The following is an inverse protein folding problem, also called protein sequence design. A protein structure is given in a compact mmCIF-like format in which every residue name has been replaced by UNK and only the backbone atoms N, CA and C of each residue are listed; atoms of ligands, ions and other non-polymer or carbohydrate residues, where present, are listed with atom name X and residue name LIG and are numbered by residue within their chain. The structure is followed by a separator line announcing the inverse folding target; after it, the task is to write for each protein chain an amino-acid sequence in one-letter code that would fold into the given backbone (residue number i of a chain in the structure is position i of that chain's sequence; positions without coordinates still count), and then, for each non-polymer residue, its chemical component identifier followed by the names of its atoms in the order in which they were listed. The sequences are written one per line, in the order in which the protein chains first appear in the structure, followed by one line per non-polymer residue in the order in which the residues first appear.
data_IF_078839041311
#
_entry.id   IF_078839041311
#
_cell.length_a   1.000
_cell.length_b   1.000
_cell.length_c   1.000
_cell.angle_alpha   90.00
_cell.angle_beta   90.00
_cell.angle_gamma   90.00
#
_symmetry.space_group_name_H-M   'P 1'
#
loop_
_entity.id
_entity.type
_entity.pdbx_description
1 polymer ?
#
# COMPACT_ATOMS: atom_id res chain seq x y z
N UNK A 1 -2.78 27.11 13.51
CA UNK A 1 -3.92 25.83 12.40
C UNK A 1 -4.71 26.01 13.80
N UNK A 2 -6.37 25.35 12.70
CA UNK A 2 -7.42 25.35 13.54
C UNK A 2 -6.68 23.75 14.22
N UNK A 3 -7.94 23.81 15.64
CA UNK A 3 -7.32 22.36 16.74
C UNK A 3 -8.35 21.35 15.65
N UNK A 4 -7.46 20.56 15.70
CA UNK A 4 -7.86 19.19 14.67
C UNK A 4 -8.33 18.03 15.83
N UNK A 5 -9.79 17.63 15.92
CA UNK A 5 -9.95 16.67 17.18
C UNK A 5 -9.98 15.39 16.71
N UNK A 6 -9.51 15.15 18.11
CA UNK A 6 -8.59 13.39 18.34
C UNK A 6 -9.14 12.43 17.48
N UNK A 7 -10.38 12.66 17.24
CA UNK A 7 -11.48 11.51 16.60
C UNK A 7 -10.79 11.61 15.31
N UNK A 8 -10.40 12.62 14.85
CA UNK A 8 -10.50 12.95 13.04
C UNK A 8 -8.69 12.19 12.91
N UNK A 9 -7.84 12.32 13.78
CA UNK A 9 -6.46 11.50 13.65
C UNK A 9 -6.81 10.01 13.56
N UNK A 10 -5.38 9.15 13.36
CA UNK A 10 -5.15 7.77 13.23
C UNK A 10 -4.68 7.55 14.57
N UNK A 11 -5.00 6.79 15.46
CA UNK A 11 -4.09 6.48 16.71
C UNK A 11 -3.10 5.82 16.71
N UNK A 12 -1.73 6.27 17.07
CA UNK A 12 -0.85 5.27 17.62
C UNK A 12 -0.77 3.49 18.04
N UNK A 13 -1.86 3.83 18.98
CA UNK A 13 -2.49 2.66 19.66
C UNK A 13 -3.01 1.36 18.37
N UNK A 14 -3.25 1.89 17.64
CA UNK A 14 -3.95 0.97 16.48
C UNK A 14 -2.61 -0.01 16.19
N UNK A 15 -1.56 0.35 15.91
CA UNK A 15 -0.95 0.01 15.25
C UNK A 15 -0.34 -1.33 16.76
N UNK A 16 0.56 -0.50 17.77
CA UNK A 16 1.16 -0.95 18.98
C UNK A 16 0.10 -2.56 19.34
N UNK A 17 -1.60 -2.09 19.40
CA UNK A 17 -2.11 -3.59 19.73
C UNK A 17 -2.40 -4.77 18.61
N UNK A 18 -1.38 -4.44 17.32
CA UNK A 18 -1.24 -5.56 16.33
C UNK A 18 -0.17 -5.78 16.12
N UNK A 19 1.05 -5.58 17.08
CA UNK A 19 1.78 -6.36 16.57
C UNK A 19 1.63 -7.89 17.33
N UNK A 20 2.31 -8.58 16.28
CA UNK A 20 1.96 -10.16 17.29
C UNK A 20 3.97 -10.37 17.14
N UNK A 21 3.97 -11.67 17.83
CA UNK A 21 5.05 -12.74 17.72
C UNK A 21 4.84 -13.70 17.11
N UNK A 22 3.64 -13.72 16.05
CA UNK A 22 3.84 -15.17 14.86
C UNK A 22 4.91 -14.87 14.06
N UNK A 23 5.84 -15.99 13.54
CA UNK A 23 6.81 -15.88 12.57
C UNK A 23 6.61 -16.02 11.25
N UNK A 24 5.97 -14.43 10.72
CA UNK A 24 5.32 -14.61 9.80
C UNK A 24 5.88 -14.98 8.15
N UNK A 25 6.93 -14.94 8.07
CA UNK A 25 7.69 -15.02 7.14
C UNK A 25 8.29 -16.76 6.83
N UNK A 26 8.06 -17.66 7.66
CA UNK A 26 8.24 -18.98 7.54
C UNK A 26 7.02 -19.62 7.42
N UNK A 27 6.03 -19.13 7.04
CA UNK A 27 4.61 -19.84 6.96
C UNK A 27 4.27 -20.55 5.83
N UNK A 28 4.93 -20.91 4.65
CA UNK A 28 4.67 -20.98 3.46
C UNK A 28 3.57 -20.72 2.75
N UNK A 29 3.15 -19.05 3.23
CA UNK A 29 1.89 -18.36 3.05
C UNK A 29 2.38 -17.09 1.81
N UNK A 30 1.18 -17.52 0.94
CA UNK A 30 1.45 -16.63 -0.09
C UNK A 30 1.61 -14.66 0.02
N UNK A 31 3.35 -14.54 -0.21
CA UNK A 31 3.41 -12.94 0.18
C UNK A 31 2.70 -12.03 -0.97
N UNK A 32 2.83 -10.63 -0.10
CA UNK A 32 2.64 -10.23 -0.53
C UNK A 32 3.20 -8.47 -0.22
N UNK A 33 3.42 -7.55 -1.02
CA UNK A 33 3.77 -6.23 -1.14
C UNK A 33 3.34 -5.12 -1.46
N UNK A 34 3.71 -4.27 -0.48
CA UNK A 34 3.37 -2.67 -1.40
C UNK A 34 4.14 -1.57 -1.25
N UNK A 35 4.54 -0.43 -2.16
CA UNK A 35 5.43 0.28 -1.94
C UNK A 35 4.56 1.55 -2.65
N UNK A 36 5.00 2.43 -1.47
CA UNK A 36 5.23 3.86 -2.43
C UNK A 36 6.49 4.55 -2.48
N UNK A 37 6.31 4.96 -3.97
CA UNK A 37 7.67 5.27 -4.33
C UNK A 37 8.54 6.63 -3.97
N UNK A 38 7.62 7.20 -3.11
CA UNK A 38 8.07 8.69 -2.40
C UNK A 38 8.10 9.57 -3.46
N UNK A 39 7.58 11.05 -3.16
CA UNK A 39 7.77 12.26 -4.21
C UNK A 39 9.13 12.65 -4.02
N UNK A 40 10.36 12.58 -5.11
CA UNK A 40 11.34 13.37 -4.73
C UNK A 40 12.70 12.44 -4.83
N UNK A 41 13.90 12.70 -5.18
CA UNK A 41 15.25 12.30 -5.27
C UNK A 41 15.78 11.95 -3.65
N UNK A 42 15.98 10.99 -3.31
CA UNK A 42 16.58 10.79 -1.85
C UNK A 42 15.69 10.43 -1.27
N UNK A 43 14.64 10.15 -1.43
CA UNK A 43 13.25 9.14 -0.28
C UNK A 43 13.46 7.85 -0.28
N UNK A 44 13.68 6.86 -1.52
CA UNK A 44 13.62 5.67 -1.32
C UNK A 44 11.92 5.20 -1.88
N UNK A 45 11.93 3.88 -2.07
CA UNK A 45 10.63 3.09 -1.98
C UNK A 45 10.56 2.71 -0.72
N UNK A 46 9.38 3.25 -0.05
CA UNK A 46 9.04 2.56 1.55
C UNK A 46 8.03 1.14 0.76
N UNK A 47 8.43 0.45 1.49
CA UNK A 47 8.08 -1.04 1.31
C UNK A 47 7.23 -1.92 2.43
N UNK A 48 6.49 -2.59 1.80
CA UNK A 48 6.08 -3.27 3.09
C UNK A 48 5.46 -4.78 2.67
N UNK A 49 6.24 -5.77 3.34
CA UNK A 49 6.20 -7.33 2.89
C UNK A 49 5.30 -7.80 4.05
N UNK A 50 4.88 -9.07 3.64
CA UNK A 50 3.83 -9.82 4.46
C UNK A 50 2.87 -10.40 4.18
N UNK A 51 1.94 -11.35 4.65
CA UNK A 51 0.98 -12.35 4.09
C UNK A 51 -0.39 -12.09 5.47
N UNK A 52 -0.80 -13.23 5.21
CA UNK A 52 -2.05 -13.54 6.14
C UNK A 52 -1.69 -13.60 7.40
N UNK A 53 -0.74 -13.53 7.67
CA UNK A 53 -0.34 -13.80 9.22
C UNK A 53 0.35 -12.24 9.58
N UNK A 54 0.81 -11.69 9.01
CA UNK A 54 1.39 -10.31 9.58
C UNK A 54 2.39 -9.72 8.57
N UNK A 55 2.60 -8.39 8.54
CA UNK A 55 3.65 -8.03 8.02
C UNK A 55 5.12 -8.13 8.76
N UNK A 56 5.96 -8.66 7.92
CA UNK A 56 7.48 -8.98 8.34
C UNK A 56 8.26 -8.24 8.16
N UNK A 57 8.31 -7.80 7.39
CA UNK A 57 9.22 -6.83 6.75
C UNK A 57 8.77 -5.21 6.08
N UNK A 58 9.38 -4.10 7.06
CA UNK A 58 9.07 -2.73 6.59
C UNK A 58 10.77 -2.08 6.63
N UNK A 59 11.15 -1.58 5.12
CA UNK A 59 12.41 -0.82 4.82
C UNK A 59 11.81 0.23 3.78
N UNK A 60 12.95 1.19 3.63
CA UNK A 60 12.92 2.21 3.03
C UNK A 60 14.41 1.91 2.07
N UNK A 61 13.88 1.67 0.35
CA UNK A 61 15.08 0.83 -0.52
C UNK A 61 15.29 2.19 -1.20
N UNK A 62 16.67 3.09 -1.01
CA UNK A 62 17.49 3.86 -1.52
C UNK A 62 18.50 3.50 -2.59
N UNK A 63 18.52 4.54 -3.92
CA UNK A 63 19.50 4.11 -4.70
C UNK A 63 21.26 4.68 -3.60
N UNK A 64 21.82 3.62 -4.03
CA UNK A 64 23.21 3.51 -3.57
C UNK A 64 24.57 2.89 -5.01
N UNK A 65 25.81 2.80 -4.84
CA UNK A 65 26.45 2.73 -5.55
C UNK A 65 26.67 0.95 -5.88
N UNK A 66 26.42 1.19 -7.59
CA UNK A 66 26.01 -0.68 -7.76
C UNK A 66 24.52 -1.07 -7.69
N UNK A 67 23.87 -0.69 -6.97
CA UNK A 67 22.44 -1.42 -7.02
C UNK A 67 21.43 -0.05 -6.59
N UNK A 68 20.74 0.15 -7.88
CA UNK A 68 19.49 0.89 -7.59
C UNK A 68 18.16 0.49 -6.98
N UNK A 69 17.59 1.15 -6.13
CA UNK A 69 16.44 1.11 -5.31
C UNK A 69 15.16 0.21 -6.29
N UNK A 70 15.38 -0.34 -7.89
CA UNK A 70 14.25 -1.25 -8.74
C UNK A 70 14.74 -2.13 -8.44
N UNK A 71 16.15 -2.74 -8.76
CA UNK A 71 16.90 -3.93 -8.62
C UNK A 71 16.74 -4.47 -7.01
N UNK A 72 17.11 -3.96 -6.16
CA UNK A 72 16.64 -3.99 -4.67
C UNK A 72 15.47 -4.52 -4.52
N UNK A 73 14.22 -4.10 -5.39
CA UNK A 73 12.86 -4.38 -5.43
C UNK A 73 12.96 -5.50 -6.05
N UNK A 74 13.05 -5.63 -7.18
CA UNK A 74 13.15 -7.22 -7.96
C UNK A 74 13.85 -8.30 -7.00
N UNK A 75 14.91 -7.88 -5.98
CA UNK A 75 15.31 -8.86 -5.48
C UNK A 75 14.96 -9.32 -4.51
N UNK A 76 14.25 -8.24 -3.68
CA UNK A 76 12.99 -8.57 -2.68
C UNK A 76 11.61 -9.36 -3.19
N UNK A 77 11.38 -9.10 -4.43
CA UNK A 77 10.14 -9.69 -5.19
C UNK A 77 10.77 -11.23 -5.23
N UNK A 78 11.86 -11.99 -5.96
CA UNK A 78 12.51 -13.41 -5.73
C UNK A 78 12.88 -13.38 -4.41
N UNK A 79 13.21 -12.79 -3.31
CA UNK A 79 13.92 -13.56 -1.96
C UNK A 79 12.47 -13.67 -1.28
N UNK A 80 11.75 -13.32 -1.14
CA UNK A 80 10.69 -13.36 -0.46
C UNK A 80 9.11 -14.03 -1.42
N UNK A 81 9.54 -14.23 -2.34
CA UNK A 81 8.71 -15.19 -3.40
C UNK A 81 6.88 -14.46 -3.22
N UNK A 82 7.24 -13.46 -3.71
CA UNK A 82 6.30 -11.87 -3.49
C UNK A 82 5.35 -12.54 -5.35
N UNK A 83 4.04 -12.65 -4.46
CA UNK A 83 3.05 -12.89 -5.53
C UNK A 83 2.17 -11.96 -6.04
N UNK A 84 2.02 -11.32 -5.51
CA UNK A 84 1.28 -9.81 -5.57
C UNK A 84 1.81 -8.91 -5.06
N UNK A 85 1.95 -7.68 -5.97
CA UNK A 85 2.85 -6.51 -5.68
C UNK A 85 1.99 -5.33 -6.66
N UNK A 86 1.63 -4.26 -5.16
CA UNK A 86 1.06 -3.02 -5.29
C UNK A 86 2.16 -2.02 -5.36
N UNK A 87 2.49 -0.99 -6.47
CA UNK A 87 3.60 0.27 -6.58
C UNK A 87 2.22 1.39 -6.99
N UNK A 88 2.86 2.37 -6.17
CA UNK A 88 2.69 3.84 -7.00
C UNK A 88 2.73 4.24 -8.24
N UNK A 89 1.46 4.01 -8.79
CA UNK A 89 1.85 4.57 -10.39
C UNK A 89 3.01 5.88 -10.67
N UNK A 90 3.03 6.43 -9.74
CA UNK A 90 3.77 7.61 -9.99
C UNK A 90 4.61 7.67 -8.58
N UNK A 91 5.35 8.65 -9.01
CA UNK A 91 6.13 9.60 -10.33
C UNK A 91 6.77 8.48 -11.24
N UNK A 92 7.28 7.76 -10.36
CA UNK A 92 8.47 6.69 -11.67
C UNK A 92 7.19 5.93 -12.56
N UNK A 93 6.35 6.43 -12.59
CA UNK A 93 5.75 5.57 -14.13
C UNK A 93 6.39 4.40 -14.61
N UNK A 94 7.43 4.58 -15.67
CA UNK A 94 7.75 3.92 -16.28
C UNK A 94 8.88 2.51 -15.89
N UNK A 95 9.42 2.89 -14.51
CA UNK A 95 9.99 1.90 -14.02
C UNK A 95 9.41 1.44 -13.22
N UNK A 96 8.07 1.47 -12.71
CA UNK A 96 7.32 0.59 -12.46
C UNK A 96 6.62 -0.34 -13.51
N UNK A 97 6.25 0.09 -14.72
CA UNK A 97 6.24 -0.40 -15.82
C UNK A 97 7.27 -1.53 -16.17
N UNK A 98 8.27 -1.21 -16.23
CA UNK A 98 9.91 -1.97 -16.47
C UNK A 98 9.50 -3.55 -15.40
N UNK A 99 9.65 -3.25 -13.97
CA UNK A 99 8.97 -3.73 -12.91
C UNK A 99 8.14 -5.16 -13.05
N UNK A 100 6.83 -4.41 -13.80
CA UNK A 100 5.75 -5.16 -14.02
C UNK A 100 5.89 -6.16 -15.23
N UNK A 101 7.23 -5.91 -16.35
CA UNK A 101 6.95 -6.47 -17.82
C UNK A 101 8.04 -7.96 -16.82
N UNK A 102 9.31 -7.73 -16.04
CA UNK A 102 9.87 -8.36 -15.15
C UNK A 102 9.05 -9.64 -14.35
N UNK A 103 7.59 -9.15 -13.89
CA UNK A 103 7.59 -9.80 -12.96
C UNK A 103 5.57 -10.12 -13.82
N UNK A 104 4.92 -10.49 -14.34
CA UNK A 104 4.36 -10.34 -15.44
C UNK A 104 3.03 -11.28 -13.91
N UNK A 105 1.73 -10.20 -14.15
CA UNK A 105 0.79 -10.96 -13.91
C UNK A 105 1.38 -10.44 -11.94
N UNK A 106 2.18 -10.35 -11.51
CA UNK A 106 2.65 -9.75 -9.97
C UNK A 106 2.47 -8.72 -9.93
N UNK A 107 2.78 -7.53 -10.46
CA UNK A 107 2.77 -6.80 -10.18
C UNK A 107 1.95 -5.83 -10.50
N UNK A 108 1.33 -4.52 -9.90
CA UNK A 108 -0.03 -3.90 -10.24
C UNK A 108 0.39 -1.95 -10.41
N UNK A 109 0.22 -1.73 -10.65
CA UNK A 109 0.45 0.15 -10.54
C UNK A 109 -0.86 0.40 -10.18
N UNK A 110 -0.65 1.24 -9.34
CA UNK A 110 -2.02 1.95 -8.22
C UNK A 110 -2.12 2.85 -8.59
N UNK A 111 -3.38 3.85 -8.66
CA UNK A 111 -3.87 5.45 -9.01
C UNK A 111 -4.84 5.67 -8.06
N UNK A 112 -4.70 6.60 -7.54
CA UNK A 112 -5.93 7.15 -6.65
C UNK A 112 -7.11 7.74 -7.49
N UNK A 113 -8.26 7.86 -8.10
CA UNK A 113 -9.37 7.85 -8.77
C UNK A 113 -10.19 8.59 -7.93
N UNK A 114 -10.69 9.20 -7.81
CA UNK A 114 -12.21 9.82 -7.27
C UNK A 114 -13.11 9.36 -8.45
N UNK A 115 -13.92 8.88 -8.92
CA UNK A 115 -14.57 8.89 -9.77
C UNK A 115 -16.06 8.18 -8.88
N UNK A 116 -17.06 9.13 -8.84
CA UNK A 116 -18.04 9.48 -8.28
C UNK A 116 -19.15 7.72 -8.63
N UNK A 117 -18.90 7.73 -9.92
CA UNK A 117 -19.34 6.32 -10.52
C UNK A 117 -18.15 4.86 -10.81
N UNK A 118 -17.37 4.75 -9.34
CA UNK A 118 -16.64 3.35 -9.00
C UNK A 118 -17.58 3.12 -8.03
N UNK A 119 -18.24 2.13 -8.37
CA UNK A 119 -18.84 1.57 -7.66
C UNK A 119 -17.72 0.33 -6.43
N UNK A 120 -17.02 -0.19 -6.83
CA UNK A 120 -16.14 -0.57 -6.01
C UNK A 120 -14.97 0.17 -5.28
N UNK A 121 -14.48 -0.04 -3.95
CA UNK A 121 -13.55 0.50 -3.61
C UNK A 121 -12.03 0.08 -4.41
N UNK A 122 -11.83 -0.98 -4.82
CA UNK A 122 -10.68 -1.24 -5.60
C UNK A 122 -11.12 -1.58 -7.06
N UNK A 123 -10.69 -1.22 -8.15
CA UNK A 123 -10.42 -2.03 -9.40
C UNK A 123 -9.60 -2.30 -10.09
N UNK A 124 -9.46 -3.30 -10.00
CA UNK A 124 -8.06 -4.32 -11.03
C UNK A 124 -8.84 -4.36 -12.56
N UNK A 125 -7.73 -3.88 -13.46
CA UNK A 125 -8.00 -4.20 -14.78
C UNK A 125 -7.74 -5.54 -15.47
N UNK A 126 -6.70 -6.47 -14.99
CA UNK A 126 -6.52 -7.89 -15.86
C UNK A 126 -8.15 -8.39 -15.24
N UNK A 127 -9.12 -7.97 -14.96
CA UNK A 127 -10.56 -9.10 -14.73
C UNK A 127 -11.55 -8.27 -15.75
N UNK A 128 -10.57 -7.61 -17.06
CA UNK A 128 -11.89 -7.27 -18.10
C UNK A 128 -11.32 -8.59 -19.02
N UNK A 129 -12.48 -8.55 -19.66
CA UNK A 129 -12.33 -9.77 -20.77
C UNK A 129 -12.06 -8.74 -22.28
N UNK A 130 -11.19 -8.46 -21.97
CA UNK A 130 -10.61 -7.38 -23.20
C UNK A 130 -9.69 -8.42 -24.08
N UNK A 131 -9.49 -8.87 -24.91
CA UNK A 131 -8.74 -9.63 -25.62
C UNK A 131 -7.96 -8.73 -26.11
N UNK A 132 -7.75 -7.38 -26.70
CA UNK A 132 -7.30 -6.80 -26.78
C UNK A 132 -6.53 -5.21 -25.79
N UNK A 133 -6.55 -6.05 -24.66
CA UNK A 133 -6.28 -4.75 -23.72
C UNK A 133 -4.41 -5.38 -23.79
N UNK A 134 -3.65 -3.75 -23.76
CA UNK A 134 -2.58 -3.94 -23.80
C UNK A 134 -2.08 -4.02 -22.10
N UNK A 135 -0.87 -4.97 -22.06
CA UNK A 135 -0.33 -5.13 -21.07
C UNK A 135 -0.33 -3.71 -20.09
N UNK A 136 -0.13 -2.47 -20.41
CA UNK A 136 -0.02 -1.70 -19.60
C UNK A 136 -1.29 -1.20 -18.94
N UNK A 137 -2.52 -1.76 -19.24
CA UNK A 137 -3.59 -1.54 -19.18
C UNK A 137 -3.91 -2.81 -18.32
N UNK A 138 -3.61 -3.49 -18.38
CA UNK A 138 -4.02 -5.01 -17.85
C UNK A 138 -3.79 -4.55 -15.94
N UNK A 139 -2.38 -4.22 -16.26
CA UNK A 139 -1.43 -4.08 -14.37
C UNK A 139 -2.07 -3.01 -13.82
N UNK A 140 -2.82 -2.06 -14.41
CA UNK A 140 -3.36 -0.68 -13.43
C UNK A 140 -4.42 -1.17 -12.83
N UNK A 141 -4.58 -0.50 -11.47
CA UNK A 141 -5.52 -0.83 -10.31
C UNK A 141 -5.82 0.93 -9.77
N UNK A 142 -7.35 1.17 -9.94
CA UNK A 142 -7.56 1.92 -9.61
C UNK A 142 -8.18 1.81 -8.51
N UNK A 143 -8.13 2.86 -7.26
CA UNK A 143 -8.65 2.74 -5.81
C UNK A 143 -9.18 4.42 -5.30
N UNK A 144 -10.26 4.38 -4.63
CA UNK A 144 -10.86 5.52 -3.87
C UNK A 144 -9.88 5.68 -3.15
N UNK A 145 -9.26 6.80 -2.72
CA UNK A 145 -8.40 7.09 -1.83
C UNK A 145 -9.23 7.21 -0.07
N UNK A 146 -10.00 7.91 -0.20
CA UNK A 146 -10.78 7.86 1.04
C UNK A 146 -11.75 6.59 1.43
N UNK A 147 -12.28 6.02 0.88
CA UNK A 147 -12.79 4.61 0.68
C UNK A 147 -11.92 3.70 1.40
N UNK A 148 -10.01 3.38 0.62
CA UNK A 148 -9.62 2.61 0.89
C UNK A 148 -8.53 2.90 1.95
N UNK A 149 -8.67 4.18 2.68
CA UNK A 149 -8.03 4.67 3.98
C UNK A 149 -9.35 4.42 4.78
N UNK A 150 -9.95 4.57 4.81
CA UNK A 150 -11.17 4.18 6.13
C UNK A 150 -11.11 2.89 5.85
N UNK A 151 -11.14 1.54 4.71
CA UNK A 151 -11.31 0.55 4.73
C UNK A 151 -9.91 0.00 5.64
N UNK A 152 -8.65 0.43 5.57
CA UNK A 152 -7.47 -0.07 6.09
C UNK A 152 -7.48 0.36 7.76
N UNK A 153 -8.21 1.85 7.73
CA UNK A 153 -8.38 2.11 9.24
C UNK A 153 -8.91 0.85 10.03
N UNK A 154 -10.46 0.66 9.46
CA UNK A 154 -11.05 -0.78 9.78
C UNK A 154 -10.58 -1.90 9.85
N UNK A 155 -9.84 -2.68 8.89
CA UNK A 155 -9.49 -3.77 9.20
C UNK A 155 -8.44 -3.43 10.35
N UNK A 156 -7.25 -2.15 10.50
CA UNK A 156 -6.41 -2.21 11.81
C UNK A 156 -7.66 -2.01 13.29
N UNK A 157 -9.02 -1.37 13.26
CA UNK A 157 -9.65 -1.32 13.72
C UNK A 157 -10.39 -2.83 14.62
N UNK A 158 -10.55 -3.83 13.59
CA UNK A 158 -10.78 -5.49 13.55
C UNK A 158 -9.80 -6.38 14.15
N UNK A 159 -8.64 -6.17 13.69
CA UNK A 159 -7.31 -6.63 13.79
C UNK A 159 -6.71 -7.68 13.00
N UNK A 160 -7.51 -7.38 11.61
CA UNK A 160 -7.09 -7.73 10.40
C UNK A 160 -5.69 -8.15 9.30
N UNK A 161 -5.13 -6.98 10.05
CA UNK A 161 -4.04 -6.68 10.02
C UNK A 161 -2.68 -6.61 10.93
N UNK A 162 -1.90 -7.26 10.89
CA UNK A 162 -0.72 -7.81 11.93
C UNK A 162 0.69 -7.25 11.63
N UNK A 163 1.24 -6.68 12.64
CA UNK A 163 2.41 -6.54 12.39
C UNK A 163 3.46 -7.82 12.80
N UNK A 164 3.98 -8.51 12.15
CA UNK A 164 5.24 -9.47 12.85
C UNK A 164 6.70 -8.84 12.83
N UNK A 165 6.58 -7.64 13.47
CA UNK A 165 8.00 -7.05 13.69
C UNK A 165 7.59 -6.66 15.22
N UNK A 166 9.28 -6.26 15.63
CA UNK A 166 9.02 -5.78 17.24
C UNK A 166 8.67 -4.49 17.53
N UNK A 167 7.76 -4.35 18.10
CA UNK A 167 7.53 -2.75 18.38
C UNK A 167 8.58 -1.66 18.56
N UNK A 168 9.87 -2.49 18.73
CA UNK A 168 10.95 -1.58 18.70
C UNK A 168 11.69 -1.19 17.35
N UNK A 169 11.20 -1.50 16.42
CA UNK A 169 11.54 -1.10 14.77
C UNK A 169 11.31 -0.26 14.50
N UNK A 170 12.63 0.55 13.65
CA UNK A 170 12.72 1.95 13.73
C UNK A 170 11.60 2.27 12.34
N UNK A 171 11.70 1.79 11.25
CA UNK A 171 10.54 1.71 10.27
C UNK A 171 9.04 1.46 10.97
N UNK A 172 8.66 0.36 11.47
CA UNK A 172 7.52 0.84 12.32
C UNK A 172 7.27 1.62 13.01
N UNK A 173 7.98 2.57 13.66
CA UNK A 173 7.85 3.48 14.60
C UNK A 173 7.42 4.46 13.76
N UNK A 174 8.59 4.73 12.49
CA UNK A 174 8.26 5.79 11.26
C UNK A 174 6.79 5.47 10.52
N UNK A 175 6.19 3.88 9.97
CA UNK A 175 5.03 3.99 9.93
C UNK A 175 3.72 5.17 10.74
N UNK A 176 4.00 4.14 12.19
CA UNK A 176 3.10 5.46 13.06
C UNK A 176 3.00 6.29 12.78
N UNK A 177 4.48 7.04 12.64
CA UNK A 177 4.20 8.69 12.99
C UNK A 177 3.43 9.40 11.76
N UNK A 178 3.74 8.63 10.61
CA UNK A 178 3.29 8.81 8.63
C UNK A 178 1.75 8.85 9.04
N UNK A 179 1.56 7.84 9.62
CA UNK A 179 0.29 7.35 9.91
C UNK A 179 -0.23 8.68 10.92
N UNK A 180 0.18 9.50 11.74
CA UNK A 180 -0.09 10.09 12.80
C UNK A 180 -0.06 11.38 12.07
N UNK A 181 0.14 12.02 11.10
CA UNK A 181 0.05 13.24 10.48
C UNK A 181 -1.13 13.61 9.42
N UNK A 182 -1.72 12.44 9.56
CA UNK A 182 -3.12 12.16 8.59
C UNK A 182 -3.91 12.42 9.49
N UNK A 183 -5.63 13.32 8.70
CA UNK A 183 -6.93 13.92 9.75
C UNK A 183 -7.58 13.90 8.72
N UNK A 184 -8.82 13.40 8.96
CA UNK A 184 -10.10 13.73 8.48
C UNK A 184 -10.87 14.69 8.36
N UNK A 185 -10.90 15.42 7.31
CA UNK A 185 -11.76 16.85 6.65
C UNK A 185 -12.92 16.68 5.85
N UNK A 186 -13.70 17.74 5.93
CA UNK A 186 -14.63 17.88 5.06
C UNK A 186 -14.80 19.13 4.10
N UNK A 187 -14.76 19.09 2.82
CA UNK A 187 -14.52 19.68 1.57
C UNK A 187 -15.43 19.67 1.07
N UNK A 188 -15.78 21.00 0.23
CA UNK A 188 -16.89 21.14 -0.54
C UNK A 188 -16.02 21.13 -1.59
N UNK A 189 -17.07 20.07 -2.78
CA UNK A 189 -16.68 19.74 -3.99
C UNK A 189 -17.07 20.56 -5.19
N UNK A 190 -16.87 20.71 -6.03
CA UNK A 190 -17.11 21.35 -7.53
C UNK A 190 -18.58 21.86 -7.54
N UNK A 191 -19.26 21.12 -7.38
CA UNK A 191 -20.94 20.72 -7.31
C UNK A 191 -21.25 21.79 -5.99
N UNK A 192 -20.50 22.66 -5.38
CA UNK A 192 -21.14 22.77 -3.52
C UNK A 192 -21.47 21.33 -2.68
N UNK A 193 -20.89 20.11 -3.01
CA UNK A 193 -21.27 19.64 -1.38
C UNK A 193 -20.26 18.81 -0.79
N UNK A 194 -20.65 19.19 0.40
CA UNK A 194 -19.74 18.43 1.26
C UNK A 194 -19.63 17.11 1.21
N UNK A 195 -18.00 16.75 1.14
CA UNK A 195 -17.36 15.59 1.39
C UNK A 195 -16.01 15.29 2.25
N UNK A 196 -16.52 14.28 2.64
CA UNK A 196 -14.73 14.07 3.92
C UNK A 196 -14.20 13.16 3.14
N UNK A 197 -12.36 13.67 3.21
CA UNK A 197 -11.22 13.22 2.86
C UNK A 197 -10.16 13.35 3.75
N UNK A 198 -9.36 12.39 3.31
CA UNK A 198 -8.27 12.52 4.05
C UNK A 198 -7.02 13.24 4.16
N UNK A 199 -6.33 13.87 4.57
CA UNK A 199 -5.60 14.75 4.25
C UNK A 199 -4.04 14.60 5.19
N UNK A 200 -3.13 15.01 4.73
CA UNK A 200 -1.88 14.96 5.64
C UNK A 200 -0.80 16.08 6.05
N UNK A 201 -0.40 16.36 7.32
CA UNK A 201 0.83 17.39 7.63
C UNK A 201 1.69 17.73 7.42
N UNK A 202 2.01 16.20 7.10
CA UNK A 202 3.92 15.59 6.55
C UNK A 202 3.92 14.68 6.01
N UNK A 203 5.11 13.93 5.87
CA UNK A 203 5.20 12.67 4.99
C UNK A 203 4.61 11.35 5.29
N UNK A 204 4.06 10.84 4.34
CA UNK A 204 2.89 9.82 4.27
C UNK A 204 3.21 8.58 3.91
N UNK A 205 4.39 8.49 3.54
CA UNK A 205 4.57 7.42 2.40
C UNK A 205 4.90 5.91 2.89
N UNK A 206 5.17 5.69 4.37
CA UNK A 206 4.84 4.21 4.69
C UNK A 206 3.52 4.05 4.81
N UNK A 207 2.70 5.06 4.80
CA UNK A 207 0.58 4.88 5.20
C UNK A 207 0.65 4.42 3.86
N UNK A 208 0.97 5.33 3.15
CA UNK A 208 0.32 4.62 1.11
C UNK A 208 1.40 3.08 1.36
N UNK A 209 1.91 3.30 1.52
CA UNK A 209 2.46 1.68 1.55
C UNK A 209 1.84 0.76 1.76
N UNK A 210 1.49 0.81 3.27
CA UNK A 210 0.48 0.13 3.71
C UNK A 210 -1.04 -0.01 3.21
N UNK A 211 -1.31 0.88 2.19
CA UNK A 211 -2.75 0.88 2.02
C UNK A 211 -2.15 0.06 0.26
N UNK A 212 -0.95 0.27 -0.56
CA UNK A 212 -0.90 -0.58 -1.48
C UNK A 212 -0.75 -1.78 -0.98
N UNK A 213 -0.33 -2.25 0.23
CA UNK A 213 -0.12 -3.88 0.83
C UNK A 213 -1.36 -4.29 1.32
N UNK A 214 -2.44 -3.43 1.36
CA UNK A 214 -3.75 -4.20 1.57
C UNK A 214 -4.20 -4.00 0.22
N UNK A 215 -3.96 -3.32 -0.01
CA UNK A 215 -5.05 -3.24 -2.21
C UNK A 215 -4.38 -4.76 -2.62
N UNK A 216 -3.19 -5.41 -2.13
CA UNK A 216 -2.22 -6.28 -2.73
C UNK A 216 -2.84 -7.65 -1.61
N UNK A 217 -3.06 -7.50 -0.80
CA UNK A 217 -3.53 -8.43 0.09
C UNK A 217 -5.01 -8.57 -0.35
N UNK A 218 -5.65 -7.56 -1.09
CA UNK A 218 -7.40 -8.06 -1.67
C UNK A 218 -6.87 -8.98 -2.58
N UNK A 219 -6.36 -8.60 -3.53
CA UNK A 219 -6.30 -9.14 -4.75
C UNK A 219 -5.20 -11.31 -4.74
N UNK A 220 -4.65 -10.87 -3.46
CA UNK A 220 -3.98 -12.01 -3.05
C UNK A 220 -5.14 -13.34 -3.38
N UNK A 221 -6.37 -13.04 -2.56
CA UNK A 221 -7.19 -13.87 -2.19
C UNK A 221 -7.77 -14.81 -3.53
N UNK A 222 -7.69 -13.67 -4.85
CA UNK A 222 -8.03 -14.69 -5.85
C UNK A 222 -6.81 -15.84 -6.88
N UNK A 223 -5.36 -15.79 -6.16
CA UNK A 223 -4.48 -16.75 -6.20
C UNK A 223 -4.47 -17.62 -5.64
N UNK A 224 -5.36 -17.55 -4.25
CA UNK A 224 -5.11 -18.25 -3.23
C UNK A 224 -6.16 -19.88 -4.15
N UNK A 225 -5.86 -21.03 -3.73
CA UNK A 225 -6.88 -21.96 -4.26
C UNK A 225 -8.02 -22.66 -3.57
N UNK A 226 -8.89 -21.83 -4.30
CA UNK A 226 -10.07 -22.50 -2.95
C UNK A 226 -9.72 -24.06 -2.38
N UNK A 227 -9.37 -23.73 -1.00
CA UNK A 227 -9.74 -24.96 -0.34
C UNK A 227 -11.05 -25.46 0.04
#
# INVERSE_FOLDING_TARGET
MPYLAADQKIPASLFIRNVTETKADTTGEYNVMGIDTGMGTGKGNHVMIGNKKGIFWIGILQDHEGQDRWKQTSDLIKFFDVRVFVIDGQPYTAEAFELAKEFPYRVYLSWFKDDPKMLEVIRFFDEKENKDAVFEDEVKVFSSRTRIMDDTISALRRGDIKFAVPASNPAFKLLITHAQTLYARTVTDKFGQAKREWANTGPNDFWLSLIYWQIAMRKRLKYEPNK
#
